data_IF_901264020093
#
_entry.id   IF_901264020093
#
_cell.length_a   1.000
_cell.length_b   1.000
_cell.length_c   1.000
_cell.angle_alpha   90.00
_cell.angle_beta   90.00
_cell.angle_gamma   90.00
#
_symmetry.space_group_name_H-M   'P 1'
#
loop_
_entity.id
_entity.type
_entity.pdbx_description
1 polymer ?
#
# COMPACT_ATOMS: atom_id res chain seq x y z
N UNK A 1 0.90 4.06 -0.12
CA UNK A 1 -0.10 3.14 -1.39
C UNK A 1 0.62 3.41 -2.62
N UNK A 2 1.99 3.10 -2.67
CA UNK A 2 2.32 3.05 -4.29
C UNK A 2 2.23 1.82 -5.02
N UNK A 3 2.76 1.06 -4.71
CA UNK A 3 2.75 0.06 -5.17
C UNK A 3 1.62 -0.99 -5.58
N UNK A 4 0.42 -0.44 -4.90
CA UNK A 4 -0.85 -1.07 -5.06
C UNK A 4 -1.82 -0.46 -6.07
N UNK A 5 -1.37 1.15 -5.86
CA UNK A 5 -2.04 2.08 -6.86
C UNK A 5 -1.29 1.50 -8.66
N UNK A 6 -0.01 1.47 -8.55
CA UNK A 6 0.92 1.09 -10.14
C UNK A 6 0.30 -0.53 -10.57
N UNK A 7 -0.02 -1.43 -9.74
CA UNK A 7 -0.61 -2.60 -10.08
C UNK A 7 -1.84 -2.20 -10.70
N UNK A 8 -2.89 -1.64 -9.97
CA UNK A 8 -3.80 -1.41 -10.77
C UNK A 8 -3.81 -0.66 -11.98
N UNK A 9 -3.21 0.33 -12.49
CA UNK A 9 -3.27 0.92 -13.09
C UNK A 9 -2.64 0.13 -14.97
N UNK A 10 -1.60 -0.87 -13.96
CA UNK A 10 -1.52 -2.00 -15.16
C UNK A 10 -2.28 -2.67 -15.61
N UNK A 11 -3.14 -2.93 -15.22
CA UNK A 11 -4.62 -3.76 -15.53
C UNK A 11 -5.46 -3.29 -15.96
N UNK A 12 -5.70 -1.76 -16.26
CA UNK A 12 -6.95 -1.22 -16.04
C UNK A 12 -7.92 -1.48 -17.24
N UNK A 13 -6.88 -1.49 -18.30
CA UNK A 13 -7.58 -2.03 -19.67
C UNK A 13 -8.00 -3.43 -20.02
N UNK A 14 -7.33 -4.10 -18.72
CA UNK A 14 -7.31 -6.10 -19.07
C UNK A 14 -7.83 -6.24 -17.23
N UNK A 15 -8.83 -6.32 -17.02
CA UNK A 15 -9.31 -6.23 -15.12
C UNK A 15 -9.13 -7.73 -14.61
N UNK A 16 -8.43 -8.36 -14.15
CA UNK A 16 -8.91 -10.07 -13.85
C UNK A 16 -9.66 -9.78 -12.71
N UNK A 17 -10.78 -10.57 -12.93
CA UNK A 17 -11.91 -10.96 -12.42
C UNK A 17 -11.66 -12.41 -12.33
N UNK A 18 -12.34 -12.61 -10.61
CA UNK A 18 -12.38 -14.15 -10.21
C UNK A 18 -13.41 -14.58 -10.47
N UNK A 19 -13.73 -16.43 -9.89
CA UNK A 19 -15.16 -16.67 -10.51
C UNK A 19 -16.22 -16.37 -9.82
N UNK A 20 -16.40 -15.37 -8.43
CA UNK A 20 -17.01 -14.21 -7.38
C UNK A 20 -17.36 -13.17 -8.57
N UNK A 21 -17.07 -12.77 -9.63
CA UNK A 21 -17.21 -11.06 -10.14
C UNK A 21 -16.21 -10.70 -9.59
N UNK A 22 -15.37 -10.64 -8.57
CA UNK A 22 -14.35 -9.57 -7.58
C UNK A 22 -13.18 -9.30 -8.73
N UNK A 23 -13.39 -7.92 -8.78
CA UNK A 23 -11.56 -7.82 -9.71
C UNK A 23 -10.57 -8.04 -8.76
N UNK A 24 -9.69 -8.50 -8.97
CA UNK A 24 -8.52 -8.69 -8.30
C UNK A 24 -7.28 -8.87 -8.69
N UNK A 25 -7.17 -7.58 -9.55
CA UNK A 25 -6.22 -7.00 -10.68
C UNK A 25 -5.05 -6.25 -10.09
N UNK A 26 -5.52 -5.03 -8.80
CA UNK A 26 -4.30 -4.79 -7.74
C UNK A 26 -3.85 -5.67 -6.91
N UNK A 27 -4.63 -6.74 -6.67
CA UNK A 27 -4.18 -7.37 -5.30
C UNK A 27 -3.09 -8.57 -5.89
N UNK A 28 -3.34 -9.29 -7.23
CA UNK A 28 -2.05 -9.89 -8.30
C UNK A 28 -1.30 -8.74 -8.70
N UNK A 29 -1.70 -7.57 -9.07
CA UNK A 29 -0.18 -7.10 -9.67
C UNK A 29 0.68 -6.60 -8.43
N UNK A 30 0.03 -6.39 -6.94
CA UNK A 30 0.76 -5.84 -5.93
C UNK A 30 1.54 -7.56 -5.24
N UNK A 31 0.98 -8.42 -5.14
CA UNK A 31 1.63 -10.00 -4.93
C UNK A 31 2.76 -9.97 -5.98
N UNK A 32 2.69 -10.05 -7.06
CA UNK A 32 3.63 -9.99 -7.87
C UNK A 32 4.96 -9.23 -7.62
N UNK A 33 4.49 -8.16 -7.62
CA UNK A 33 5.65 -7.19 -7.42
C UNK A 33 6.79 -7.30 -6.13
N UNK A 34 5.73 -7.83 -4.89
CA UNK A 34 6.58 -7.81 -3.62
C UNK A 34 7.00 -9.45 -4.14
N UNK A 35 6.15 -10.41 -4.63
CA UNK A 35 7.51 -11.73 -4.51
C UNK A 35 8.66 -11.76 -5.26
N UNK A 36 8.81 -10.87 -6.46
CA UNK A 36 9.89 -10.36 -7.39
C UNK A 36 10.67 -9.75 -6.83
N UNK A 37 10.31 -8.26 -5.74
CA UNK A 37 10.93 -7.98 -5.15
C UNK A 37 12.35 -8.64 -3.88
N UNK A 38 11.33 -9.88 -3.00
CA UNK A 38 11.99 -10.84 -2.46
C UNK A 38 12.87 -11.35 -3.50
N UNK A 39 12.68 -12.30 -4.53
CA UNK A 39 13.34 -13.12 -4.98
C UNK A 39 14.55 -12.66 -6.25
N UNK A 40 14.67 -11.29 -6.37
CA UNK A 40 15.36 -10.33 -7.11
C UNK A 40 16.74 -9.90 -6.04
N UNK A 41 15.95 -9.53 -4.96
CA UNK A 41 17.00 -8.90 -3.62
C UNK A 41 17.70 -9.87 -2.88
N UNK A 42 16.84 -10.99 -2.27
CA UNK A 42 17.42 -11.64 -0.99
C UNK A 42 16.32 -11.04 0.02
N UNK A 43 16.00 -10.53 -0.22
CA UNK A 43 15.53 -9.15 1.05
C UNK A 43 15.10 -10.44 2.51
N UNK A 44 15.62 -10.61 3.63
CA UNK A 44 15.42 -10.96 4.85
C UNK A 44 14.48 -10.67 5.69
N UNK A 45 14.48 -8.99 5.80
CA UNK A 45 13.53 -8.70 6.44
C UNK A 45 12.77 -7.35 5.36
N UNK A 46 11.40 -7.66 5.98
CA UNK A 46 10.49 -6.94 5.17
C UNK A 46 8.96 -6.68 5.90
N UNK A 47 8.58 -5.43 5.76
CA UNK A 47 7.29 -4.75 6.11
C UNK A 47 6.57 -4.25 4.91
N UNK A 48 5.14 -4.06 5.05
CA UNK A 48 4.13 -3.29 4.40
C UNK A 48 4.05 -2.17 5.16
N UNK A 49 4.19 -1.03 4.71
CA UNK A 49 3.60 0.49 5.35
C UNK A 49 2.00 0.62 4.69
N UNK A 50 1.11 1.21 4.86
CA UNK A 50 0.08 0.95 4.01
C UNK A 50 0.13 3.13 5.34
N UNK A 51 -0.85 3.85 4.30
CA UNK A 51 -1.39 4.73 4.95
C UNK A 51 -2.83 4.26 5.70
N UNK A 52 -3.46 5.39 6.86
CA UNK A 52 -5.14 5.27 7.20
C UNK A 52 -5.29 6.00 6.63
N UNK A 53 -6.34 5.81 5.76
CA UNK A 53 -7.35 6.32 5.40
C UNK A 53 -8.50 5.90 6.26
N UNK A 54 -8.89 7.47 6.62
CA UNK A 54 -9.57 8.11 7.68
C UNK A 54 -9.89 8.82 8.20
N UNK A 55 -10.70 9.71 8.84
CA UNK A 55 -11.40 10.84 9.61
C UNK A 55 -10.05 11.29 10.32
N UNK A 56 -9.17 12.54 10.13
CA UNK A 56 -8.20 13.14 11.28
C UNK A 56 -7.03 13.31 10.42
N UNK A 57 -6.72 13.17 8.89
CA UNK A 57 -5.57 13.25 8.22
C UNK A 57 -4.34 13.00 8.53
N UNK A 58 -3.92 13.77 8.37
CA UNK A 58 -1.57 13.64 9.02
C UNK A 58 -1.95 15.16 9.51
N UNK A 59 -1.14 15.27 10.43
CA UNK A 59 -0.13 16.46 10.71
C UNK A 59 -0.41 17.55 9.85
N UNK A 60 0.60 17.08 8.83
CA UNK A 60 0.10 18.05 7.33
C UNK A 60 -0.95 19.05 7.18
N UNK A 61 -2.38 18.32 7.58
CA UNK A 61 -3.83 18.49 6.49
C UNK A 61 -3.92 19.31 7.83
N UNK A 62 -3.44 19.55 9.50
CA UNK A 62 -3.74 20.41 10.28
C UNK A 62 -2.85 21.91 9.83
N UNK A 63 -1.53 21.46 9.65
CA UNK A 63 -0.21 22.53 9.16
C UNK A 63 -1.14 23.39 7.96
N UNK A 64 -1.82 22.66 6.80
CA UNK A 64 -1.75 23.38 5.67
C UNK A 64 -3.22 22.74 4.92
N UNK A 65 -4.42 23.40 5.02
CA UNK A 65 -5.98 22.79 4.53
C UNK A 65 -5.64 22.65 3.10
N UNK A 66 -4.92 23.19 2.37
CA UNK A 66 -4.68 22.74 1.10
C UNK A 66 -3.23 21.88 0.84
N UNK A 67 -3.25 20.93 1.84
CA UNK A 67 -2.01 20.05 1.54
C UNK A 67 -2.79 18.92 0.45
N UNK A 68 -2.03 18.32 -0.38
CA UNK A 68 -2.73 17.50 -1.20
C UNK A 68 -3.86 17.56 -1.75
N UNK A 69 -4.89 18.18 -1.87
CA UNK A 69 -6.02 18.94 -2.11
C UNK A 69 -6.38 18.67 -3.78
N UNK A 70 -5.11 18.81 -4.80
CA UNK A 70 -5.04 18.66 -5.96
C UNK A 70 -4.86 17.56 -6.25
N UNK A 71 -5.16 16.64 -5.85
CA UNK A 71 -4.86 14.96 -5.64
C UNK A 71 -6.33 14.50 -5.86
N UNK A 72 -6.55 14.00 -6.80
CA UNK A 72 -7.55 12.87 -7.45
C UNK A 72 -8.08 11.63 -6.08
N UNK A 73 -8.88 11.37 -5.35
CA UNK A 73 -9.12 10.29 -4.88
C UNK A 73 -8.76 8.86 -5.35
N UNK A 74 -8.27 7.80 -4.52
CA UNK A 74 -7.52 7.10 -5.30
C UNK A 74 -9.07 6.21 -5.55
N UNK A 75 -9.01 5.37 -6.96
CA UNK A 75 -9.80 4.50 -7.76
C UNK A 75 -10.83 4.33 -6.57
N UNK A 76 -12.05 3.34 -6.32
CA UNK A 76 -13.11 2.69 -6.05
C UNK A 76 -12.40 1.47 -5.53
N UNK A 77 -12.26 0.64 -7.08
CA UNK A 77 -11.95 -0.65 -7.24
C UNK A 77 -10.59 -0.73 -6.79
N UNK A 78 -9.60 0.01 -6.48
CA UNK A 78 -8.04 -0.17 -5.30
C UNK A 78 -8.69 0.14 -4.53
N UNK A 79 -9.30 1.06 -3.70
CA UNK A 79 -10.03 0.55 -2.69
C UNK A 79 -10.67 -0.34 -1.78
N UNK A 80 -11.25 -1.31 -2.96
CA UNK A 80 -12.29 -2.43 -2.78
C UNK A 80 -10.91 -3.56 -2.15
N UNK A 81 -9.37 -3.26 -3.01
CA UNK A 81 -8.94 -4.55 -3.23
C UNK A 81 -7.88 -4.63 -1.82
N UNK A 82 -7.79 -3.11 -1.55
CA UNK A 82 -6.76 -2.91 -0.49
C UNK A 82 -6.80 -3.68 1.19
N UNK A 83 -8.13 -4.57 1.53
CA UNK A 83 -8.26 -5.48 2.32
C UNK A 83 -7.88 -6.93 2.08
N UNK A 84 -8.13 -7.07 0.58
CA UNK A 84 -7.47 -8.31 0.08
C UNK A 84 -6.15 -8.01 -0.26
N UNK A 85 -5.64 -7.18 -0.39
CA UNK A 85 -4.16 -7.10 -0.10
C UNK A 85 -3.45 -7.25 0.94
N UNK A 86 -4.05 -6.39 2.21
CA UNK A 86 -3.48 -6.81 3.15
C UNK A 86 -3.44 -8.16 3.94
N UNK A 87 -4.51 -8.66 3.41
CA UNK A 87 -4.90 -9.83 3.85
C UNK A 87 -3.84 -10.80 3.25
N UNK A 88 -3.69 -10.91 1.63
CA UNK A 88 -2.22 -11.52 0.92
C UNK A 88 -1.03 -11.50 1.91
N UNK A 89 -0.67 -10.32 2.29
CA UNK A 89 0.47 -9.88 2.53
C UNK A 89 0.59 -10.22 4.08
N UNK A 90 -0.43 -10.71 5.25
CA UNK A 90 -0.69 -11.18 6.71
C UNK A 90 -0.22 -13.06 6.31
N UNK A 91 -0.58 -13.16 4.81
CA UNK A 91 -0.47 -14.83 4.48
C UNK A 91 0.51 -15.52 4.50
N UNK A 92 1.61 -14.28 4.08
CA UNK A 92 2.29 -14.41 3.70
C UNK A 92 3.80 -14.33 4.60
N UNK A 93 3.76 -14.39 6.34
CA UNK A 93 4.10 -13.51 7.16
C UNK A 93 4.85 -12.61 7.43
N UNK A 94 4.35 -10.97 6.36
CA UNK A 94 5.12 -10.45 6.37
C UNK A 94 4.48 -9.15 7.50
N UNK A 95 4.21 -8.53 8.02
CA UNK A 95 4.15 -7.18 8.98
C UNK A 95 3.90 -6.50 8.21
N UNK A 96 2.33 -5.80 8.13
CA UNK A 96 1.77 -4.94 7.72
C UNK A 96 1.20 -4.05 8.85
N UNK A 97 1.57 -2.62 8.50
CA UNK A 97 2.55 -1.27 9.45
C UNK A 97 1.22 -0.30 9.01
N UNK A 98 0.61 -0.13 10.10
CA UNK A 98 -0.45 1.33 9.61
C UNK A 98 -0.58 2.01 10.79
N UNK A 99 -0.74 3.49 11.32
CA UNK A 99 -0.24 4.24 12.01
C UNK A 99 -0.74 5.51 11.78
N UNK A 100 -1.72 6.18 12.67
CA UNK A 100 -2.75 7.06 12.63
C UNK A 100 -1.80 8.42 12.75
N UNK A 101 -2.72 9.61 11.98
CA UNK A 101 -1.80 10.82 11.99
C UNK A 101 -0.88 10.87 11.34
N UNK A 102 -0.04 9.93 10.36
CA UNK A 102 1.35 10.28 9.86
C UNK A 102 0.76 9.80 8.62
N UNK A 103 1.89 9.70 7.23
CA UNK A 103 1.67 9.08 6.35
C UNK A 103 2.91 7.93 6.14
N UNK A 104 2.48 6.96 5.18
CA UNK A 104 3.41 5.81 5.28
C UNK A 104 5.20 5.89 5.17
N UNK A 105 5.32 7.15 4.19
CA UNK A 105 6.70 7.71 4.20
C UNK A 105 7.10 8.06 5.57
N UNK A 106 6.62 8.75 6.59
CA UNK A 106 7.29 9.02 7.81
C UNK A 106 7.52 7.87 8.68
N UNK A 107 6.73 6.84 8.47
CA UNK A 107 6.89 5.48 8.89
C UNK A 107 8.11 4.95 8.18
N UNK A 108 8.09 4.55 6.80
CA UNK A 108 9.67 4.05 6.41
C UNK A 108 10.64 4.77 6.83
N UNK A 109 10.35 6.10 7.16
CA UNK A 109 11.50 6.89 7.68
C UNK A 109 12.29 6.43 8.57
N UNK A 110 11.13 6.77 9.49
CA UNK A 110 11.29 6.33 10.82
C UNK A 110 11.88 4.62 11.19
N UNK A 111 11.35 4.07 10.60
CA UNK A 111 11.80 2.48 10.77
C UNK A 111 13.14 2.59 9.81
N UNK A 112 13.24 3.32 9.02
CA UNK A 112 15.16 3.76 8.52
C UNK A 112 16.19 3.91 9.29
N UNK A 113 15.58 4.75 10.03
CA UNK A 113 16.46 5.10 11.51
C UNK A 113 16.59 4.21 12.39
N UNK A 114 15.86 3.34 12.61
CA UNK A 114 15.99 2.69 13.77
C UNK A 114 16.96 1.31 12.96
N UNK A 115 16.53 0.85 12.10
CA UNK A 115 17.16 -0.05 10.99
C UNK A 115 18.78 0.40 11.13
N UNK A 116 19.28 1.71 10.74
CA UNK A 116 20.47 2.35 10.91
C UNK A 116 21.51 1.57 11.85
N UNK A 117 20.58 1.70 12.95
CA UNK A 117 20.95 1.90 14.42
C UNK A 117 21.53 0.29 15.15
N UNK A 118 20.79 -0.84 14.47
CA UNK A 118 20.92 -2.40 14.43
C UNK A 118 21.92 -2.60 13.94
#
# INVERSE_FOLDING_TARGET
MALAYRAHFVFINRPLINSRGQNTSATYGFTNTLLKLIEDHGIEHMAVVFDVMGEGGTFRDEMFEDYKAHRDPPPDDLVANLPLIKEVVKAMDIPVIEVEGVEADDVIGTLSLHAEKD
#
